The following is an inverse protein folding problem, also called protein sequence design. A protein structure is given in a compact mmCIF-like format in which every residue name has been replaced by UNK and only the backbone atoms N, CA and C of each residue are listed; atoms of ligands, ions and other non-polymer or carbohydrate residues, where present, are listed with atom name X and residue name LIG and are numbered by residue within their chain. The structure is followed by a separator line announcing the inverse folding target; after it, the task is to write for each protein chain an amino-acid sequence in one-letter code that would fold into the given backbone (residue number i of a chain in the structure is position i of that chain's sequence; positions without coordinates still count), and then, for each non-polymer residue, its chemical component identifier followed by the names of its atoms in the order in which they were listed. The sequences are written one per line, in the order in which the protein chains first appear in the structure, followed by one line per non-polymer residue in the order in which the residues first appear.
data_IF_305832627564
#
_entry.id   IF_305832627564
#
_cell.length_a   1.000
_cell.length_b   1.000
_cell.length_c   1.000
_cell.angle_alpha   90.00
_cell.angle_beta   90.00
_cell.angle_gamma   90.00
#
_symmetry.space_group_name_H-M   'P 1'
#
loop_
_entity.id
_entity.type
_entity.pdbx_description
1 polymer ?
#
# COMPACT_ATOMS: atom_id res chain seq x y z
N UNK A 1 54.98 2.19 11.49
CA UNK A 1 54.31 3.49 11.72
C UNK A 1 53.38 2.92 12.68
N UNK A 2 53.32 3.49 13.86
CA UNK A 2 52.37 2.79 15.17
C UNK A 2 51.00 4.09 15.00
N UNK A 3 50.33 3.00 15.19
CA UNK A 3 48.76 4.18 14.96
C UNK A 3 48.66 4.38 16.53
N UNK A 4 48.32 5.84 16.60
CA UNK A 4 48.09 6.80 17.79
C UNK A 4 46.70 6.43 18.73
N UNK A 5 47.05 5.76 19.27
CA UNK A 5 46.50 6.62 20.57
C UNK A 5 44.73 6.08 20.84
N UNK A 6 44.29 5.29 21.62
CA UNK A 6 43.07 4.74 21.74
C UNK A 6 42.77 6.24 22.67
N UNK A 7 42.12 7.28 21.84
CA UNK A 7 41.69 8.26 22.76
C UNK A 7 40.62 8.29 23.79
N UNK A 8 40.41 8.13 25.25
CA UNK A 8 39.79 8.31 26.49
C UNK A 8 37.97 8.85 25.90
N UNK A 9 37.45 7.70 25.92
CA UNK A 9 36.02 8.11 25.71
C UNK A 9 35.24 9.19 26.96
N UNK A 10 35.54 10.04 26.90
CA UNK A 10 35.10 11.41 27.64
C UNK A 10 33.70 10.65 27.61
N UNK A 11 32.82 10.18 28.54
CA UNK A 11 31.51 9.98 28.60
C UNK A 11 31.08 11.57 28.98
N UNK A 12 30.45 12.18 27.99
CA UNK A 12 30.05 13.56 28.11
C UNK A 12 28.47 13.42 28.35
N UNK A 13 28.25 13.91 29.28
CA UNK A 13 26.47 14.16 29.89
C UNK A 13 25.83 13.80 28.52
N UNK A 14 24.83 13.05 28.81
CA UNK A 14 23.83 12.27 27.22
C UNK A 14 23.30 13.91 27.02
N UNK A 15 22.99 13.48 25.28
CA UNK A 15 22.91 14.69 24.51
C UNK A 15 21.32 14.54 24.84
N UNK A 16 20.40 13.48 24.90
CA UNK A 16 18.94 13.86 25.33
C UNK A 16 18.57 12.29 25.01
N UNK A 17 17.15 12.62 24.70
CA UNK A 17 16.51 11.00 24.29
C UNK A 17 15.91 11.22 23.10
N UNK A 18 15.39 10.38 22.41
CA UNK A 18 14.91 9.71 20.87
C UNK A 18 13.68 8.57 21.51
N UNK A 19 12.61 8.79 21.12
CA UNK A 19 11.29 7.94 21.12
C UNK A 19 11.39 7.69 20.10
N UNK A 20 11.20 6.09 19.83
CA UNK A 20 10.59 5.72 18.35
C UNK A 20 9.31 5.31 18.75
N UNK A 21 8.45 5.26 17.53
CA UNK A 21 7.33 4.89 17.68
C UNK A 21 6.71 4.23 16.23
N UNK A 22 6.12 3.59 16.34
CA UNK A 22 5.61 2.69 15.36
C UNK A 22 3.91 2.99 14.90
N UNK A 23 3.31 3.46 13.91
CA UNK A 23 1.84 3.75 13.70
C UNK A 23 1.20 3.08 12.81
N UNK A 24 -0.18 2.95 13.06
CA UNK A 24 -0.67 2.06 12.00
C UNK A 24 -0.73 0.59 11.40
N UNK A 25 -0.82 0.00 10.61
CA UNK A 25 -0.66 -1.04 10.29
C UNK A 25 1.04 -1.73 9.50
N UNK A 26 1.14 -2.69 9.87
CA UNK A 26 2.51 -3.43 9.62
C UNK A 26 2.98 -3.62 8.35
N UNK A 27 4.09 -3.39 8.10
CA UNK A 27 4.82 -3.39 6.70
C UNK A 27 6.07 -3.99 6.95
N UNK A 28 6.54 -4.94 6.27
CA UNK A 28 8.09 -5.42 6.32
C UNK A 28 9.28 -4.34 6.42
N UNK A 29 9.74 -4.81 7.29
CA UNK A 29 11.51 -3.74 6.97
C UNK A 29 11.33 -2.38 8.88
N UNK A 30 10.23 -2.25 9.51
CA UNK A 30 10.05 -2.09 10.49
C UNK A 30 11.85 -2.06 11.59
N UNK A 31 11.42 -3.10 11.63
CA UNK A 31 12.60 -3.40 12.46
C UNK A 31 14.14 -2.75 12.13
N UNK A 32 14.27 -2.91 10.45
CA UNK A 32 15.27 -1.55 9.98
C UNK A 32 15.79 -0.77 10.68
N UNK A 33 14.31 0.21 10.41
CA UNK A 33 14.19 1.52 10.70
C UNK A 33 14.48 1.67 12.33
N UNK A 34 14.39 0.86 12.95
CA UNK A 34 13.87 0.79 15.00
C UNK A 34 15.74 0.38 14.75
N UNK A 35 16.44 -0.61 14.18
CA UNK A 35 17.72 -0.92 14.48
C UNK A 35 18.64 0.14 13.78
N UNK A 36 18.37 1.30 13.04
CA UNK A 36 19.36 2.08 12.06
C UNK A 36 19.42 3.26 13.18
N UNK A 37 18.09 3.41 13.47
CA UNK A 37 17.60 4.69 14.81
C UNK A 37 18.48 4.49 15.86
N UNK A 38 18.44 3.34 15.97
CA UNK A 38 18.81 2.96 17.97
C UNK A 38 20.40 3.08 17.74
N UNK A 39 21.08 2.45 17.00
CA UNK A 39 22.30 2.48 16.63
C UNK A 39 22.97 3.64 16.10
N UNK A 40 22.44 4.54 15.32
CA UNK A 40 22.72 6.06 15.26
C UNK A 40 22.69 7.37 16.59
N UNK A 41 21.61 6.81 16.72
CA UNK A 41 21.73 7.71 18.10
C UNK A 41 22.23 7.35 19.70
N UNK A 42 22.76 5.80 19.73
CA UNK A 42 23.13 5.64 21.05
C UNK A 42 24.82 6.26 20.64
N UNK A 43 25.33 6.14 19.35
CA UNK A 43 26.83 6.31 18.71
C UNK A 43 26.74 7.77 18.73
N UNK A 44 25.80 8.84 18.55
CA UNK A 44 25.66 9.79 18.98
C UNK A 44 25.60 10.48 20.54
N UNK A 45 25.39 9.37 21.37
CA UNK A 45 25.39 9.47 22.64
C UNK A 45 24.09 9.95 23.10
N UNK A 46 22.52 9.61 22.09
CA UNK A 46 21.52 9.97 23.09
C UNK A 46 20.99 8.47 23.48
N UNK A 47 19.94 8.80 24.55
CA UNK A 47 19.34 7.63 25.50
C UNK A 47 18.08 7.42 24.53
N UNK A 48 17.89 5.53 23.77
CA UNK A 48 16.65 5.14 23.11
C UNK A 48 15.79 5.07 23.73
N UNK A 49 14.58 5.08 23.50
CA UNK A 49 13.18 4.52 24.31
C UNK A 49 12.20 4.18 23.18
N UNK A 50 12.22 3.05 22.87
CA UNK A 50 10.95 2.72 22.00
C UNK A 50 9.76 2.56 22.88
N UNK A 51 8.51 3.02 22.11
CA UNK A 51 7.22 3.23 22.89
C UNK A 51 6.74 2.33 22.16
N UNK A 52 5.63 1.17 22.59
CA UNK A 52 5.23 0.30 22.25
C UNK A 52 3.61 0.72 21.64
N UNK A 53 3.18 -0.04 20.85
CA UNK A 53 1.75 -0.12 20.23
C UNK A 53 1.56 1.54 19.63
N UNK A 54 2.68 2.27 19.45
CA UNK A 54 2.25 3.54 18.84
C UNK A 54 1.79 4.82 19.74
N UNK A 55 1.07 5.68 18.83
CA UNK A 55 0.37 5.86 20.00
C UNK A 55 -0.51 5.82 21.11
N UNK A 56 -0.98 4.54 21.23
CA UNK A 56 -1.92 3.98 22.11
C UNK A 56 -2.17 4.50 23.34
N UNK A 57 -0.87 4.68 23.93
CA UNK A 57 -0.44 4.30 25.49
C UNK A 57 -0.41 5.90 25.64
N UNK A 58 0.62 6.75 24.80
CA UNK A 58 0.42 8.18 24.75
C UNK A 58 -0.58 8.76 25.11
N UNK A 59 -1.34 8.55 24.36
CA UNK A 59 -2.97 9.55 24.46
C UNK A 59 -3.65 9.66 25.80
N UNK A 60 -3.00 8.35 26.13
CA UNK A 60 -3.72 7.87 27.39
C UNK A 60 -3.35 8.39 28.95
N UNK A 61 -1.52 9.23 28.08
CA UNK A 61 -0.89 9.81 29.23
C UNK A 61 -0.08 9.06 30.01
N UNK A 62 -0.06 7.39 29.84
CA UNK A 62 0.81 5.78 29.86
C UNK A 62 2.22 6.25 29.51
N UNK A 63 2.73 6.69 30.39
CA UNK A 63 4.71 6.16 30.66
C UNK A 63 5.13 4.64 30.87
N UNK A 64 4.25 3.90 31.12
CA UNK A 64 4.35 2.80 31.66
C UNK A 64 4.82 1.82 30.49
N UNK A 65 4.57 2.02 29.07
CA UNK A 65 4.54 1.31 27.96
C UNK A 65 5.22 1.70 27.20
N UNK A 66 6.54 1.51 28.00
CA UNK A 66 8.08 2.16 26.86
C UNK A 66 9.59 1.24 27.22
N UNK A 67 10.16 0.59 26.38
CA UNK A 67 11.26 0.07 26.90
C UNK A 67 12.70 0.82 26.54
N UNK A 68 13.74 0.91 26.89
CA UNK A 68 14.84 1.54 26.70
C UNK A 68 15.30 0.75 25.42
N UNK A 69 16.20 0.51 24.46
CA UNK A 69 16.58 0.61 23.05
C UNK A 69 18.41 0.67 23.76
N UNK A 70 19.30 -0.88 23.13
CA UNK A 70 20.37 -0.78 23.26
C UNK A 70 20.67 -1.24 22.19
N UNK A 71 22.23 -1.06 21.61
CA UNK A 71 23.25 -1.63 20.25
C UNK A 71 22.24 -3.16 20.08
N UNK A 72 22.79 -3.61 21.60
CA UNK A 72 22.58 -5.04 21.97
C UNK A 72 21.07 -5.52 21.63
N UNK A 73 20.21 -4.98 21.81
CA UNK A 73 18.77 -5.30 21.44
C UNK A 73 18.44 -4.86 19.97
N UNK A 74 19.04 -5.09 19.63
CA UNK A 74 18.49 -4.60 18.05
C UNK A 74 19.69 -5.33 16.91
N UNK A 75 20.58 -5.96 17.73
CA UNK A 75 22.05 -5.93 16.36
C UNK A 75 21.55 -6.77 15.20
N UNK A 76 20.31 -8.20 15.51
CA UNK A 76 20.16 -8.86 14.69
C UNK A 76 18.17 -8.68 13.98
N UNK A 77 17.67 -7.78 14.62
CA UNK A 77 16.51 -7.42 14.30
C UNK A 77 15.48 -6.98 12.78
N UNK A 78 16.99 -6.36 12.23
CA UNK A 78 17.10 -5.81 10.91
C UNK A 78 16.46 -6.94 9.37
N UNK A 79 16.22 -7.84 9.51
CA UNK A 79 15.93 -9.12 8.53
C UNK A 79 14.45 -9.65 9.26
N UNK A 80 14.11 -9.38 10.04
CA UNK A 80 12.74 -9.75 10.48
C UNK A 80 11.74 -9.22 10.50
N UNK A 81 10.69 -9.84 9.87
CA UNK A 81 9.71 -8.91 9.51
C UNK A 81 9.01 -8.59 11.27
N UNK A 82 7.74 -7.75 10.86
CA UNK A 82 6.69 -7.65 12.01
C UNK A 82 7.71 -6.04 12.38
N UNK A 83 7.17 -5.97 14.25
CA UNK A 83 7.75 -5.02 14.80
C UNK A 83 7.63 -5.82 15.88
N UNK A 84 9.57 -5.19 16.74
CA UNK A 84 9.44 -5.62 18.01
C UNK A 84 8.84 -4.71 18.85
N UNK A 85 8.50 -3.41 18.50
CA UNK A 85 7.48 -2.49 19.81
C UNK A 85 6.28 -2.39 19.11
N UNK A 86 5.42 -3.52 18.46
CA UNK A 86 4.39 -3.31 18.11
C UNK A 86 3.81 -2.27 17.47
N UNK A 87 2.42 -2.16 16.74
CA UNK A 87 1.65 -1.47 16.75
C UNK A 87 0.26 -0.86 16.62
N UNK A 88 -0.24 0.41 16.41
CA UNK A 88 -1.61 0.64 16.62
C UNK A 88 -2.05 1.48 15.54
N UNK A 89 -3.56 1.35 15.18
CA UNK A 89 -4.37 2.23 14.79
C UNK A 89 -5.15 3.46 15.59
N UNK A 90 -4.44 4.13 16.57
CA UNK A 90 -4.32 5.15 17.16
C UNK A 90 -4.46 6.34 16.41
N UNK A 91 -5.27 7.35 16.70
CA UNK A 91 -5.61 8.98 16.43
C UNK A 91 -4.99 9.64 17.75
N UNK A 92 -4.03 10.59 17.17
CA UNK A 92 -3.70 11.16 18.41
C UNK A 92 -3.74 12.74 17.84
N UNK A 93 -4.60 13.35 16.98
CA UNK A 93 -4.77 14.43 16.71
C UNK A 93 -5.83 15.43 17.12
N UNK A 94 -6.72 14.89 18.48
CA UNK A 94 -7.65 15.75 19.26
C UNK A 94 -6.89 16.70 19.58
N UNK A 95 -6.93 17.58 20.79
CA UNK A 95 -6.47 18.69 21.29
C UNK A 95 -6.16 18.22 23.04
N UNK A 96 -6.51 16.85 23.12
CA UNK A 96 -6.44 16.73 24.56
C UNK A 96 -5.48 15.55 24.41
N UNK A 97 -5.50 14.54 23.06
CA UNK A 97 -4.42 13.47 22.71
C UNK A 97 -2.80 14.17 22.65
N UNK A 98 -2.95 15.69 22.13
CA UNK A 98 -1.77 16.19 21.31
C UNK A 98 -1.19 16.53 23.26
N UNK A 99 -1.87 17.38 23.87
CA UNK A 99 -1.63 17.44 25.06
C UNK A 99 -1.23 16.27 26.11
N UNK A 100 -1.99 15.00 26.10
CA UNK A 100 -1.52 13.94 26.43
C UNK A 100 -0.16 13.35 25.96
N UNK A 101 -0.02 13.53 24.60
CA UNK A 101 0.98 12.58 23.76
C UNK A 101 2.48 13.50 24.60
N UNK A 102 2.47 15.11 24.43
CA UNK A 102 3.21 15.96 24.84
C UNK A 102 3.89 15.52 26.00
N UNK A 103 3.02 15.60 27.66
CA UNK A 103 2.94 15.36 28.85
C UNK A 103 3.68 13.84 29.28
N UNK A 104 3.42 13.15 28.50
CA UNK A 104 4.21 11.71 28.05
C UNK A 104 5.09 11.72 27.89
N UNK A 105 5.39 12.57 26.40
CA UNK A 105 7.05 12.53 25.89
C UNK A 105 7.96 13.73 26.77
N UNK A 106 7.51 14.59 27.23
CA UNK A 106 7.97 15.31 28.52
C UNK A 106 8.33 14.29 30.00
N UNK A 107 7.51 13.71 30.29
CA UNK A 107 7.70 13.20 31.81
C UNK A 107 9.08 11.92 31.46
N UNK A 108 8.92 11.51 30.13
CA UNK A 108 10.49 10.72 29.62
C UNK A 108 11.54 11.14 29.10
N UNK A 109 11.18 12.83 29.54
CA UNK A 109 12.62 13.63 29.09
C UNK A 109 12.67 13.19 27.14
N UNK A 110 12.19 13.23 27.09
CA UNK A 110 12.02 13.34 25.37
C UNK A 110 12.45 14.76 24.46
N UNK A 111 13.40 14.66 23.75
CA UNK A 111 13.32 15.65 22.97
C UNK A 111 13.49 15.72 21.29
N UNK A 112 13.44 14.29 21.03
CA UNK A 112 13.48 13.58 19.23
C UNK A 112 12.34 12.82 19.66
N UNK A 113 11.55 12.70 18.22
CA UNK A 113 10.65 11.43 17.87
C UNK A 113 11.30 11.33 16.61
N UNK A 114 11.27 9.98 16.65
CA UNK A 114 11.21 9.30 15.18
C UNK A 114 9.71 8.35 15.28
N UNK A 115 8.99 8.38 14.35
CA UNK A 115 7.37 8.32 13.36
C UNK A 115 7.64 7.58 12.58
N UNK A 116 6.94 6.08 12.80
CA UNK A 116 7.18 4.80 11.61
C UNK A 116 6.09 4.94 11.12
N UNK A 117 5.80 5.04 9.93
CA UNK A 117 4.23 4.99 9.98
C UNK A 117 3.51 5.51 8.05
N UNK A 118 2.04 5.19 7.75
CA UNK A 118 1.39 6.36 6.65
C UNK A 118 0.89 7.20 7.02
N UNK A 119 -0.35 7.52 6.25
CA UNK A 119 -0.57 8.85 6.15
C UNK A 119 -0.89 9.05 7.51
N UNK A 120 -2.02 7.93 8.29
CA UNK A 120 -2.67 8.97 9.62
C UNK A 120 -1.73 9.05 10.58
N UNK A 121 -0.59 8.42 10.62
CA UNK A 121 0.61 8.77 11.37
C UNK A 121 1.41 10.11 10.82
N UNK A 122 1.67 10.29 9.75
CA UNK A 122 1.90 11.14 8.71
C UNK A 122 1.67 12.41 9.37
N UNK A 123 0.01 12.09 9.08
CA UNK A 123 -1.04 13.55 9.71
C UNK A 123 -0.77 13.83 11.26
N UNK A 124 -1.13 12.87 12.21
CA UNK A 124 -0.32 13.04 13.09
C UNK A 124 1.10 13.68 13.73
N UNK A 125 2.09 13.16 13.49
CA UNK A 125 3.36 13.89 13.08
C UNK A 125 3.27 15.39 12.55
N UNK A 126 2.62 15.61 11.57
CA UNK A 126 2.41 17.02 11.04
C UNK A 126 1.45 17.88 12.47
N UNK A 127 0.31 17.01 13.11
CA UNK A 127 -0.25 18.10 14.08
C UNK A 127 0.30 17.85 15.48
N UNK A 128 1.32 17.12 15.99
CA UNK A 128 2.23 17.52 17.23
C UNK A 128 3.06 18.34 16.47
N UNK A 129 4.19 18.24 15.24
CA UNK A 129 4.99 19.30 14.85
C UNK A 129 4.72 20.74 15.24
N UNK A 130 3.26 20.99 14.39
CA UNK A 130 2.55 22.42 14.70
C UNK A 130 2.15 22.91 15.89
N UNK A 131 1.83 21.73 16.98
CA UNK A 131 1.61 22.20 18.33
C UNK A 131 2.41 22.40 19.56
N UNK A 132 3.76 21.55 19.00
CA UNK A 132 4.28 21.66 20.12
C UNK A 132 6.03 22.91 19.34
N UNK A 133 6.02 23.53 18.27
CA UNK A 133 6.70 24.47 17.92
C UNK A 133 8.39 24.16 17.74
N UNK A 134 8.79 22.86 17.73
CA UNK A 134 10.06 22.42 17.51
C UNK A 134 10.45 22.04 19.28
N UNK A 135 9.43 22.09 20.48
CA UNK A 135 9.49 21.43 21.56
C UNK A 135 10.58 20.56 21.23
N UNK A 136 9.94 19.32 20.97
CA UNK A 136 10.42 17.55 20.57
C UNK A 136 10.30 17.90 19.27
N UNK A 137 11.74 17.60 18.43
CA UNK A 137 12.03 17.67 17.38
C UNK A 137 11.45 16.00 16.65
N UNK A 138 10.68 16.19 15.76
CA UNK A 138 10.25 15.17 14.56
C UNK A 138 10.57 14.76 13.26
N UNK A 139 10.76 13.48 13.11
CA UNK A 139 11.38 12.31 11.80
C UNK A 139 10.50 11.75 11.68
N UNK A 140 9.79 11.93 10.60
CA UNK A 140 8.89 10.78 10.02
C UNK A 140 9.27 9.65 8.92
N UNK A 141 8.91 8.86 9.07
CA UNK A 141 9.73 7.63 8.30
C UNK A 141 8.51 6.85 7.69
N UNK A 142 8.10 6.64 5.96
CA UNK A 142 7.18 6.80 5.47
C UNK A 142 6.79 5.23 5.17
N UNK A 143 6.33 4.42 5.81
CA UNK A 143 5.72 2.77 5.93
C UNK A 143 4.22 2.70 5.76
N UNK A 144 4.40 2.31 4.41
CA UNK A 144 3.12 1.44 3.71
C UNK A 144 3.48 1.12 2.91
N UNK A 145 2.56 -0.91 2.61
CA UNK A 145 2.11 -1.34 1.68
C UNK A 145 1.94 -0.91 0.30
N UNK A 146 0.68 0.13 0.80
CA UNK A 146 -0.04 0.73 -0.51
C UNK A 146 0.70 1.34 -1.30
N UNK A 147 2.06 1.44 -1.03
CA UNK A 147 2.66 2.84 -1.57
C UNK A 147 1.90 4.32 -2.06
N UNK A 148 1.11 4.55 -1.27
CA UNK A 148 0.34 5.32 -1.81
C UNK A 148 0.72 6.62 -0.48
N UNK A 149 2.03 6.96 -0.10
CA UNK A 149 2.82 8.23 0.80
C UNK A 149 2.71 9.11 -0.77
N UNK A 150 3.00 10.70 -0.45
CA UNK A 150 3.36 11.56 -1.78
C UNK A 150 5.30 11.77 -1.46
N UNK A 151 5.48 10.78 -1.85
CA UNK A 151 6.95 10.82 -2.09
C UNK A 151 7.41 10.95 -3.53
N UNK A 152 8.21 11.94 -3.49
CA UNK A 152 8.10 11.99 -5.07
C UNK A 152 8.50 11.47 -6.24
N UNK A 153 8.63 11.62 -7.42
CA UNK A 153 9.12 10.65 -8.26
C UNK A 153 8.71 9.30 -7.95
N UNK A 154 9.23 7.80 -8.58
CA UNK A 154 8.74 6.52 -8.56
C UNK A 154 9.61 6.29 -7.23
N UNK A 155 9.92 6.69 -5.94
CA UNK A 155 10.23 6.66 -4.81
C UNK A 155 9.58 5.29 -3.84
N UNK A 156 9.93 4.34 -3.49
CA UNK A 156 8.77 3.23 -3.08
C UNK A 156 8.63 3.48 -1.54
N UNK A 157 7.61 3.63 -0.89
CA UNK A 157 7.39 3.24 0.44
C UNK A 157 8.31 1.96 1.35
N UNK A 158 8.66 2.11 2.23
CA UNK A 158 9.51 1.12 2.53
C UNK A 158 8.10 -0.16 2.91
N UNK A 159 8.56 -1.43 2.41
CA UNK A 159 7.81 -2.06 2.86
C UNK A 159 6.92 -2.68 1.44
N UNK A 160 6.67 -1.86 0.46
CA UNK A 160 6.20 -1.72 -0.86
C UNK A 160 6.81 -3.09 -1.45
N UNK A 161 8.38 -3.00 -1.56
CA UNK A 161 8.85 -3.95 -2.65
C UNK A 161 8.46 -5.29 -2.16
N UNK A 162 8.96 -6.12 -0.93
CA UNK A 162 8.81 -6.67 -0.11
C UNK A 162 7.69 -7.06 0.09
N UNK A 163 6.57 -6.67 -0.04
CA UNK A 163 5.00 -6.94 0.48
C UNK A 163 4.88 -7.50 -1.77
N UNK A 164 5.13 -5.96 -2.55
CA UNK A 164 5.24 -6.82 -4.12
C UNK A 164 5.87 -8.21 -4.03
N UNK A 165 6.96 -8.35 -3.98
CA UNK A 165 7.95 -9.51 -4.22
C UNK A 165 6.81 -11.08 -3.34
N UNK A 166 6.60 -10.99 -2.44
CA UNK A 166 5.49 -11.84 -1.55
C UNK A 166 4.28 -12.50 -2.43
N UNK A 167 3.88 -11.29 -2.68
CA UNK A 167 2.07 -11.36 -3.36
C UNK A 167 2.53 -11.76 -4.75
N UNK A 168 3.89 -11.29 -5.71
CA UNK A 168 4.53 -11.86 -7.13
C UNK A 168 4.26 -13.51 -6.85
N UNK A 169 4.88 -14.06 -5.70
CA UNK A 169 5.25 -15.65 -5.08
C UNK A 169 4.04 -16.24 -5.13
N UNK A 170 3.47 -15.91 -4.37
CA UNK A 170 2.12 -16.27 -3.89
C UNK A 170 1.10 -16.49 -5.30
N UNK A 171 0.59 -15.59 -6.04
CA UNK A 171 0.31 -15.49 -7.34
C UNK A 171 0.63 -15.82 -8.49
N UNK A 172 2.11 -16.31 -8.58
CA UNK A 172 2.67 -17.36 -9.51
C UNK A 172 2.12 -18.80 -9.09
N UNK A 173 2.33 -18.85 -8.01
CA UNK A 173 1.60 -20.51 -7.45
C UNK A 173 0.39 -20.49 -7.42
N UNK A 174 -0.69 -19.73 -7.66
CA UNK A 174 -1.82 -19.66 -8.00
C UNK A 174 -2.32 -19.77 -9.55
N UNK A 175 -1.26 -18.99 -10.31
CA UNK A 175 -1.04 -18.99 -11.40
C UNK A 175 -1.07 -20.32 -12.13
N UNK A 176 0.31 -20.98 -11.42
CA UNK A 176 -0.11 -22.67 -11.78
C UNK A 176 -0.81 -23.71 -11.89
N UNK A 177 -1.63 -23.60 -10.34
CA UNK A 177 -2.44 -23.89 -9.92
C UNK A 177 -3.49 -23.85 -11.15
N UNK A 178 -4.17 -23.18 -11.37
CA UNK A 178 -5.30 -22.79 -12.19
C UNK A 178 -5.33 -23.15 -13.56
N UNK A 179 -3.81 -22.83 -14.14
CA UNK A 179 -3.39 -23.24 -15.54
C UNK A 179 -3.51 -24.73 -15.43
N UNK A 180 -3.02 -25.58 -13.98
CA UNK A 180 -2.90 -27.45 -13.99
C UNK A 180 -4.08 -27.66 -13.79
N UNK A 181 -4.96 -27.47 -13.47
CA UNK A 181 -6.58 -27.57 -13.09
C UNK A 181 -7.45 -26.92 -14.30
N UNK A 182 -7.49 -26.03 -15.07
CA UNK A 182 -8.11 -25.30 -16.08
C UNK A 182 -9.16 -24.42 -15.25
N UNK A 183 -8.69 -23.79 -14.83
CA UNK A 183 -9.64 -22.59 -13.46
C UNK A 183 -9.49 -21.58 -13.71
N UNK A 184 -9.91 -20.53 -12.83
CA UNK A 184 -9.93 -18.94 -13.22
C UNK A 184 -9.58 -18.61 -11.58
N UNK A 185 -8.33 -18.06 -11.40
CA UNK A 185 -8.25 -17.45 -9.82
C UNK A 185 -8.47 -15.74 -9.83
N UNK A 186 -9.71 -15.22 -8.42
CA UNK A 186 -9.86 -14.51 -8.19
C UNK A 186 -8.93 -13.90 -7.02
N UNK A 187 -8.25 -12.94 -7.31
CA UNK A 187 -6.92 -12.57 -6.44
C UNK A 187 -7.58 -11.02 -6.47
N UNK A 188 -7.97 -11.24 -4.73
CA UNK A 188 -8.03 -10.05 -4.24
C UNK A 188 -6.91 -9.07 -3.35
N UNK A 189 -5.99 -8.24 -4.03
CA UNK A 189 -5.26 -7.95 -3.11
C UNK A 189 -5.42 -6.36 -2.01
N UNK A 190 -4.92 -5.99 -0.74
CA UNK A 190 -4.91 -4.81 -0.12
C UNK A 190 -4.08 -3.26 -0.68
N UNK A 191 -4.89 -2.87 -0.51
CA UNK A 191 -4.33 -1.59 -1.20
C UNK A 191 -6.04 -0.75 -1.35
N UNK A 192 -6.06 0.11 -0.10
CA UNK A 192 -7.65 0.50 0.43
C UNK A 192 -7.59 1.87 -0.73
N UNK A 193 -6.42 2.86 -0.73
CA UNK A 193 -6.84 4.19 -1.11
C UNK A 193 -6.23 4.14 -2.41
N UNK A 194 -5.18 3.13 -2.78
CA UNK A 194 -4.47 3.17 -4.41
C UNK A 194 -3.89 2.06 -4.94
N UNK A 195 -4.09 1.66 -6.33
CA UNK A 195 -3.60 0.13 -6.91
C UNK A 195 -2.60 -0.15 -6.71
N UNK A 196 -1.60 0.45 -6.19
CA UNK A 196 -0.19 -0.05 -6.44
C UNK A 196 0.36 -1.30 -6.35
N UNK A 197 0.04 -1.76 -5.13
CA UNK A 197 0.24 -3.33 -4.69
C UNK A 197 -0.67 -3.92 -5.64
N UNK A 198 -1.81 -3.79 -5.89
CA UNK A 198 -2.42 -4.61 -7.21
C UNK A 198 -1.77 -5.20 -8.71
N UNK A 199 -1.26 -3.56 -8.90
CA UNK A 199 -0.69 -3.23 -10.25
C UNK A 199 0.71 -3.96 -10.40
N UNK A 200 1.26 -3.66 -8.83
CA UNK A 200 2.94 -4.49 -9.19
C UNK A 200 2.79 -5.47 -8.82
N UNK A 201 2.08 -6.23 -8.40
CA UNK A 201 1.70 -7.83 -8.12
C UNK A 201 1.71 -8.23 -9.75
N UNK A 202 0.51 -7.91 -10.11
CA UNK A 202 -0.26 -8.02 -11.70
C UNK A 202 0.93 -8.26 -12.77
N UNK A 203 1.58 -6.96 -13.06
CA UNK A 203 2.08 -6.54 -13.30
C UNK A 203 3.41 -7.32 -13.63
N UNK A 204 4.12 -7.61 -12.84
CA UNK A 204 5.34 -8.52 -12.50
C UNK A 204 4.66 -10.28 -12.53
N UNK A 205 3.89 -10.42 -12.03
CA UNK A 205 3.52 -11.90 -12.05
C UNK A 205 3.43 -12.81 -13.50
N UNK A 206 2.83 -11.50 -14.26
CA UNK A 206 2.27 -11.52 -15.21
C UNK A 206 0.68 -12.23 -15.68
N UNK A 207 -0.02 -11.43 -14.34
CA UNK A 207 -1.56 -12.41 -14.16
C UNK A 207 -2.11 -11.28 -15.71
N UNK A 208 -3.15 -12.64 -15.64
CA UNK A 208 -4.33 -12.22 -17.16
C UNK A 208 -4.91 -10.94 -17.53
N UNK A 209 -5.20 -10.68 -15.62
CA UNK A 209 -6.18 -8.70 -15.82
C UNK A 209 -5.84 -8.47 -14.74
N UNK A 210 -5.61 -7.32 -14.35
CA UNK A 210 -5.21 -6.61 -13.30
C UNK A 210 -6.02 -5.51 -13.38
N UNK A 211 -6.85 -4.93 -12.30
CA UNK A 211 -8.16 -3.69 -12.28
C UNK A 211 -7.69 -3.32 -10.94
N UNK A 212 -7.44 -1.73 -10.83
CA UNK A 212 -7.43 -0.50 -9.78
C UNK A 212 -8.42 0.29 -10.17
N UNK A 213 -8.81 0.62 -9.10
CA UNK A 213 -9.78 1.99 -8.79
C UNK A 213 -8.97 3.16 -9.64
N UNK A 214 -8.48 3.55 -9.66
CA UNK A 214 -7.89 4.65 -10.49
C UNK A 214 -8.38 4.13 -12.09
N UNK A 215 -8.42 3.19 -12.82
CA UNK A 215 -9.32 3.45 -13.96
C UNK A 215 -10.59 3.65 -14.45
N UNK A 216 -11.55 3.80 -12.82
CA UNK A 216 -12.61 3.99 -13.07
C UNK A 216 -13.16 5.30 -12.03
N UNK A 217 -14.13 5.80 -13.48
CA UNK A 217 -14.64 6.82 -12.50
C UNK A 217 -15.73 6.69 -11.53
N UNK A 218 -15.62 7.90 -10.30
CA UNK A 218 -17.06 7.31 -9.54
C UNK A 218 -18.31 7.07 -10.04
N UNK A 219 -19.41 6.23 -9.25
CA UNK A 219 -20.39 5.80 -9.56
C UNK A 219 -20.38 4.80 -10.82
N UNK A 220 -19.24 4.02 -11.24
CA UNK A 220 -18.99 2.85 -12.37
C UNK A 220 -20.08 1.58 -12.02
N UNK A 221 -21.05 1.28 -12.96
CA UNK A 221 -22.16 0.36 -12.48
C UNK A 221 -21.15 -0.79 -12.14
N UNK A 222 -21.64 -1.56 -11.39
CA UNK A 222 -21.23 -2.96 -11.08
C UNK A 222 -21.17 -4.38 -12.23
N UNK A 223 -22.22 -4.35 -13.23
CA UNK A 223 -22.05 -4.56 -14.37
C UNK A 223 -20.79 -4.64 -15.27
N UNK A 224 -20.03 -3.18 -15.50
CA UNK A 224 -19.56 -2.35 -16.50
C UNK A 224 -18.32 -3.48 -15.79
N UNK A 225 -17.79 -3.78 -14.37
CA UNK A 225 -16.83 -4.69 -14.06
C UNK A 225 -16.87 -5.47 -14.54
N UNK A 226 -18.61 -6.23 -14.04
CA UNK A 226 -18.02 -8.12 -14.52
C UNK A 226 -18.27 -8.04 -16.16
N UNK A 227 -18.65 -7.23 -17.23
CA UNK A 227 -18.88 -6.99 -18.25
C UNK A 227 -16.82 -7.33 -18.80
N UNK A 228 -16.21 -6.30 -18.29
CA UNK A 228 -14.69 -6.19 -18.60
C UNK A 228 -14.21 -7.30 -18.36
N UNK A 229 -14.51 -8.40 -16.63
CA UNK A 229 -13.79 -9.59 -16.37
C UNK A 229 -14.69 -10.71 -17.12
N UNK A 230 -15.45 -10.61 -17.97
CA UNK A 230 -15.96 -11.56 -19.06
C UNK A 230 -15.56 -11.28 -20.05
N UNK A 231 -15.53 -10.18 -20.49
CA UNK A 231 -14.50 -10.29 -22.29
C UNK A 231 -13.03 -10.59 -21.69
N UNK A 232 -12.26 -10.75 -20.71
CA UNK A 232 -11.17 -10.96 -20.87
C UNK A 232 -10.79 -12.75 -20.89
N UNK A 233 -12.03 -13.03 -20.19
CA UNK A 233 -12.44 -14.72 -20.03
C UNK A 233 -12.67 -15.52 -21.60
N UNK A 234 -13.77 -14.51 -22.01
CA UNK A 234 -13.99 -15.13 -23.98
C UNK A 234 -12.91 -14.89 -24.51
N UNK A 235 -11.69 -13.59 -24.43
CA UNK A 235 -10.61 -13.46 -25.42
C UNK A 235 -9.70 -14.77 -24.92
N UNK A 236 -9.61 -14.96 -23.52
CA UNK A 236 -8.38 -16.26 -23.58
C UNK A 236 -9.46 -17.60 -24.13
N UNK A 237 -9.92 -17.86 -24.01
CA UNK A 237 -10.72 -19.13 -24.40
C UNK A 237 -11.00 -19.03 -26.14
N UNK A 238 -10.97 -17.65 -26.78
CA UNK A 238 -10.89 -17.91 -28.23
C UNK A 238 -9.91 -17.85 -28.67
N UNK A 239 -8.88 -18.16 -27.76
CA UNK A 239 -7.39 -18.33 -27.88
C UNK A 239 -6.51 -19.54 -27.30
N UNK A 240 -8.11 -20.60 -27.19
CA UNK A 240 -7.79 -22.11 -26.66
C UNK A 240 -7.33 -21.90 -25.20
N UNK A 241 -7.06 -20.96 -24.38
CA UNK A 241 -7.05 -20.87 -22.62
C UNK A 241 -7.96 -20.67 -22.08
N UNK A 242 -8.42 -21.97 -21.50
CA UNK A 242 -9.71 -21.39 -20.52
C UNK A 242 -8.93 -21.01 -18.85
N UNK A 243 -8.09 -21.33 -18.80
CA UNK A 243 -7.57 -20.58 -17.21
C UNK A 243 -7.47 -19.10 -16.89
N UNK A 244 -7.25 -18.75 -16.33
CA UNK A 244 -6.46 -17.34 -15.75
C UNK A 244 -6.84 -17.18 -14.13
N UNK A 245 -6.17 -15.66 -14.38
CA UNK A 245 -5.97 -15.04 -12.94
C UNK A 245 -6.40 -13.61 -13.13
N UNK A 246 -7.06 -12.92 -12.31
CA UNK A 246 -7.66 -11.73 -11.74
C UNK A 246 -7.14 -11.46 -10.67
N UNK A 247 -6.76 -10.22 -11.05
CA UNK A 247 -6.07 -9.42 -9.83
C UNK A 247 -6.71 -8.24 -9.52
N UNK A 248 -7.19 -8.40 -8.24
CA UNK A 248 -8.40 -6.86 -7.96
C UNK A 248 -7.35 -6.15 -6.96
N UNK A 249 -7.90 -4.90 -6.61
CA UNK A 249 -7.21 -3.49 -5.98
C UNK A 249 -8.39 -3.67 -4.89
N UNK A 250 -8.70 -4.43 -3.59
CA UNK A 250 -9.32 -3.84 -2.77
C UNK A 250 -10.64 -2.64 -2.78
N UNK A 251 -9.68 -1.48 -2.86
CA UNK A 251 -10.51 -0.17 -3.30
C UNK A 251 -10.92 0.08 -4.66
N UNK A 252 -11.06 -0.94 -5.40
CA UNK A 252 -11.95 -0.41 -6.47
C UNK A 252 -13.39 -0.22 -6.53
N UNK A 253 -13.55 -0.90 -4.99
CA UNK A 253 -15.35 -0.73 -4.60
C UNK A 253 -15.83 0.76 -4.48
N UNK A 254 -14.64 1.76 -4.12
CA UNK A 254 -14.76 3.32 -3.67
C UNK A 254 -15.20 4.27 -5.02
N UNK A 255 -15.18 2.99 -6.19
CA UNK A 255 -15.48 3.53 -7.41
C UNK A 255 -17.03 3.18 -7.75
N UNK A 256 -17.39 2.39 -7.46
CA UNK A 256 -18.25 1.60 -7.66
C UNK A 256 -20.03 1.50 -7.08
N UNK A 257 -21.35 2.26 -7.87
CA UNK A 257 -22.26 2.83 -7.75
C UNK A 257 -22.90 1.34 -6.30
N UNK A 258 -22.56 1.59 -5.24
CA UNK A 258 -23.36 0.82 -4.38
C UNK A 258 -24.56 0.25 -4.88
N UNK A 259 -25.68 1.14 -5.30
CA UNK A 259 -26.75 0.55 -5.62
C UNK A 259 -26.85 -0.37 -6.50
N UNK A 260 -25.72 -0.44 -7.51
CA UNK A 260 -25.84 -1.75 -8.37
C UNK A 260 -25.47 -2.82 -8.30
N UNK A 261 -24.54 -3.24 -6.60
CA UNK A 261 -24.03 -4.09 -6.06
C UNK A 261 -25.50 -5.12 -6.02
N UNK A 262 -25.59 -6.27 -6.66
CA UNK A 262 -26.22 -7.37 -6.21
C UNK A 262 -26.17 -7.52 -4.38
N UNK A 263 -27.21 -7.64 -3.59
CA UNK A 263 -27.21 -7.92 -2.69
C UNK A 263 -26.79 -6.87 -1.38
N UNK A 264 -26.36 -6.00 -1.75
CA UNK A 264 -25.47 -4.40 -0.90
C UNK A 264 -27.24 -4.16 0.28
N UNK A 265 -27.05 -4.46 1.29
CA UNK A 265 -27.52 -3.87 1.96
C UNK A 265 -27.29 -2.14 2.05
N UNK A 266 -27.64 -1.16 2.93
CA UNK A 266 -26.70 -0.52 3.21
C UNK A 266 -25.35 -0.37 3.44
N UNK A 267 -24.51 1.08 3.15
CA UNK A 267 -23.17 0.74 3.42
C UNK A 267 -22.98 0.84 4.76
N UNK A 268 -22.14 0.21 5.60
CA UNK A 268 -22.10 0.36 6.99
C UNK A 268 -20.79 1.57 7.19
N UNK A 269 -20.89 2.77 8.00
CA UNK A 269 -19.67 3.35 7.47
C UNK A 269 -19.00 3.44 9.02
N UNK A 270 -17.35 3.63 8.96
CA UNK A 270 -16.63 3.59 9.91
C UNK A 270 -17.16 4.70 11.07
N UNK A 271 -16.30 5.28 12.20
CA UNK A 271 -16.18 6.47 12.95
C UNK A 271 -15.81 7.41 12.16
N UNK A 272 -15.11 7.24 10.66
CA UNK A 272 -14.45 8.54 10.26
C UNK A 272 -15.40 8.62 9.14
N UNK A 273 -16.70 8.21 9.10
CA UNK A 273 -17.78 8.56 7.83
C UNK A 273 -17.18 7.41 6.70
N UNK A 274 -16.39 6.48 6.59
CA UNK A 274 -15.63 5.89 5.72
C UNK A 274 -16.52 4.85 5.62
N UNK A 275 -16.72 3.79 4.05
CA UNK A 275 -17.53 2.76 4.15
C UNK A 275 -16.54 1.47 4.44
N UNK A 276 -17.40 0.77 5.75
CA UNK A 276 -16.43 -0.17 6.24
C UNK A 276 -16.63 -1.60 5.32
N UNK A 277 -16.21 -1.05 3.77
CA UNK A 277 -15.99 -2.71 3.03
C UNK A 277 -15.17 -3.44 3.31
N UNK A 278 -14.10 -3.51 4.50
CA UNK A 278 -13.45 -4.80 4.64
C UNK A 278 -14.22 -5.78 5.31
N UNK A 279 -15.47 -5.83 4.94
CA UNK A 279 -16.57 -7.20 5.29
C UNK A 279 -17.51 -7.43 4.37
N UNK A 280 -17.51 -6.54 3.41
CA UNK A 280 -17.99 -6.62 2.46
C UNK A 280 -17.35 -7.53 0.99
N UNK A 281 -17.62 -8.98 1.02
CA UNK A 281 -16.89 -9.83 0.36
C UNK A 281 -16.64 -9.37 -1.47
N UNK A 282 -16.66 -8.32 -1.55
CA UNK A 282 -16.41 -7.79 -2.83
C UNK A 282 -15.78 -8.74 -4.07
N UNK A 283 -14.36 -8.96 -3.93
CA UNK A 283 -14.70 -10.40 -5.35
C UNK A 283 -14.97 -11.02 -5.26
N UNK A 284 -15.79 -11.72 -3.94
CA UNK A 284 -16.63 -12.99 -4.18
C UNK A 284 -17.14 -12.56 -4.35
N UNK A 285 -18.14 -11.50 -3.86
CA UNK A 285 -19.56 -10.99 -5.02
C UNK A 285 -19.27 -11.17 -6.81
N UNK A 286 -18.15 -10.23 -7.21
CA UNK A 286 -17.74 -10.61 -8.38
C UNK A 286 -17.83 -11.91 -9.39
N UNK A 287 -16.77 -12.60 -8.37
CA UNK A 287 -16.46 -14.42 -9.06
C UNK A 287 -17.99 -14.78 -9.09
N UNK A 288 -18.93 -14.91 -7.75
CA UNK A 288 -20.28 -15.74 -8.04
C UNK A 288 -21.25 -14.55 -9.13
N UNK A 289 -21.04 -13.68 -9.67
CA UNK A 289 -21.39 -13.32 -10.34
C UNK A 289 -21.32 -13.61 -12.51
N UNK A 290 -20.13 -13.70 -12.07
CA UNK A 290 -19.22 -14.03 -12.96
C UNK A 290 -19.77 -15.61 -13.26
N UNK A 291 -19.59 -15.93 -12.31
CA UNK A 291 -20.21 -17.90 -12.27
C UNK A 291 -21.52 -18.18 -12.52
N UNK A 292 -22.22 -16.89 -12.25
CA UNK A 292 -23.87 -17.20 -12.27
C UNK A 292 -24.09 -17.15 -14.00
N UNK A 293 -23.52 -15.59 -14.40
CA UNK A 293 -23.77 -15.38 -15.88
C UNK A 293 -22.81 -16.87 -16.77
N UNK A 294 -21.89 -17.61 -16.46
CA UNK A 294 -21.64 -18.51 -17.50
C UNK A 294 -22.20 -19.66 -17.40
N UNK A 295 -23.04 -19.89 -15.95
CA UNK A 295 -23.81 -20.96 -15.80
C UNK A 295 -25.06 -20.83 -16.45
N UNK A 296 -25.38 -19.90 -16.67
CA UNK A 296 -27.00 -19.66 -17.03
C UNK A 296 -26.76 -19.35 -18.93
N UNK A 297 -25.52 -19.70 -18.92
CA UNK A 297 -25.14 -19.73 -21.07
C UNK A 297 -24.85 -21.24 -20.84
N UNK A 298 -25.12 -22.22 -20.16
CA UNK A 298 -24.64 -23.78 -20.27
C UNK A 298 -23.11 -23.41 -20.06
N UNK A 299 -22.57 -22.80 -19.94
CA UNK A 299 -20.96 -23.08 -19.65
C UNK A 299 -20.62 -22.77 -18.49
N UNK A 300 -20.88 -23.50 -17.84
CA UNK A 300 -20.36 -23.49 -16.23
C UNK A 300 -18.36 -22.95 -16.16
N UNK A 301 -18.25 -22.20 -15.52
CA UNK A 301 -16.92 -21.68 -15.33
C UNK A 301 -16.45 -22.03 -13.44
N UNK A 302 -15.58 -22.97 -14.06
CA UNK A 302 -14.87 -22.80 -12.38
C UNK A 302 -13.72 -21.98 -11.73
N UNK A 303 -13.64 -21.53 -10.86
CA UNK A 303 -12.98 -20.53 -10.10
C UNK A 303 -12.97 -20.46 -8.63
N UNK A 304 -11.95 -20.15 -8.74
CA UNK A 304 -11.20 -20.25 -7.03
C UNK A 304 -11.22 -18.50 -6.54
N UNK A 305 -11.26 -18.60 -5.27
CA UNK A 305 -11.12 -16.96 -4.44
C UNK A 305 -9.57 -16.93 -3.77
N UNK A 306 -9.05 -15.74 -3.16
CA UNK A 306 -7.65 -15.90 -2.88
C UNK A 306 -7.74 -14.36 -2.30
N UNK A 307 -7.77 -14.03 -0.91
CA UNK A 307 -7.43 -12.76 -0.74
C UNK A 307 -5.86 -13.00 -0.04
N UNK A 308 -5.05 -11.89 -0.92
CA UNK A 308 -3.58 -11.53 -0.64
C UNK A 308 -3.17 -10.52 0.01
N UNK A 309 -2.67 -10.29 1.67
CA UNK A 309 -2.44 -9.41 1.96
C UNK A 309 -1.95 -9.64 3.61
N UNK A 310 -2.65 -9.92 4.16
CA UNK A 310 -1.62 -10.29 5.92
C UNK A 310 -0.65 -10.95 6.01
N UNK A 311 -0.62 -11.98 4.78
CA UNK A 311 0.55 -12.76 4.76
C UNK A 311 1.88 -11.66 4.18
N UNK A 312 1.77 -10.81 3.55
CA UNK A 312 2.76 -10.07 3.24
C UNK A 312 3.28 -9.00 3.99
N UNK A 313 2.65 -8.66 5.45
CA UNK A 313 2.92 -7.26 5.91
C UNK A 313 3.90 -7.35 6.84
N UNK A 314 4.01 -9.11 7.24
CA UNK A 314 4.67 -9.09 8.39
C UNK A 314 5.69 -10.20 8.36
N UNK A 315 6.31 -9.77 6.68
CA UNK A 315 7.34 -10.92 5.88
C UNK A 315 8.87 -10.07 6.05
N UNK A 316 9.60 -11.50 5.56
CA UNK A 316 10.73 -11.19 6.10
C UNK A 316 11.53 -9.96 5.02
N UNK A 317 12.28 -9.40 5.69
CA UNK A 317 12.34 -7.77 3.98
C UNK A 317 13.01 -8.42 3.16
N UNK A 318 13.10 -8.17 1.85
CA UNK A 318 14.33 -8.40 0.99
C UNK A 318 14.95 -7.69 0.62
N UNK A 319 16.15 -7.49 -0.21
CA UNK A 319 17.51 -6.74 0.48
C UNK A 319 17.25 -5.73 -0.13
N UNK A 320 16.40 -4.81 -1.33
CA UNK A 320 15.97 -3.94 -1.55
C UNK A 320 15.35 -2.97 0.19
N UNK A 321 14.61 -3.75 0.55
CA UNK A 321 13.64 -3.23 1.82
C UNK A 321 14.57 -3.04 3.44
N UNK A 322 15.83 -3.70 3.43
CA UNK A 322 16.77 -4.00 4.26
C UNK A 322 17.56 -2.88 4.14
N UNK A 323 18.26 -2.48 3.09
CA UNK A 323 19.25 -1.02 2.53
C UNK A 323 18.33 -0.05 2.91
N UNK A 324 17.23 -0.09 2.31
CA UNK A 324 16.39 1.19 1.97
C UNK A 324 15.81 1.87 3.60
N UNK A 325 15.56 1.10 4.94
CA UNK A 325 15.30 1.04 5.80
C UNK A 325 16.23 1.25 6.45
N UNK A 326 17.55 0.77 6.45
CA UNK A 326 18.56 1.52 6.80
C UNK A 326 19.15 2.75 7.08
N UNK A 327 19.19 2.91 5.93
CA UNK A 327 19.53 4.74 5.02
C UNK A 327 18.53 5.69 5.40
N UNK A 328 17.12 5.08 5.60
CA UNK A 328 15.59 6.06 6.08
C UNK A 328 16.29 6.32 7.78
N UNK A 329 16.25 5.02 8.35
CA UNK A 329 17.12 4.71 9.83
C UNK A 329 17.76 6.10 10.52
N UNK A 330 19.18 5.96 9.87
CA UNK A 330 20.09 6.74 9.51
C UNK A 330 19.84 7.94 8.73
N UNK A 331 19.61 8.16 8.42
CA UNK A 331 18.90 9.81 7.27
C UNK A 331 18.92 10.32 8.26
N UNK A 332 17.22 9.82 9.23
CA UNK A 332 16.09 10.49 9.83
C UNK A 332 16.99 10.66 11.40
N UNK A 333 17.85 10.19 12.10
CA UNK A 333 18.77 10.13 12.82
C UNK A 333 19.94 11.17 12.71
N UNK A 334 20.42 11.52 11.32
CA UNK A 334 20.89 12.85 11.14
C UNK A 334 20.37 14.37 10.91
N UNK A 335 19.40 14.10 10.09
CA UNK A 335 18.05 15.12 10.16
C UNK A 335 18.10 15.64 11.72
N UNK A 336 17.67 14.92 12.62
CA UNK A 336 17.28 15.20 13.97
C UNK A 336 18.70 15.71 14.68
N UNK A 337 19.78 15.48 14.25
CA UNK A 337 20.89 15.33 15.28
C UNK A 337 20.93 16.53 14.99
N UNK A 338 20.98 17.70 13.63
CA UNK A 338 21.44 18.61 13.07
C UNK A 338 21.09 19.60 13.50
N UNK A 339 19.75 19.48 14.15
CA UNK A 339 18.47 20.54 14.35
C UNK A 339 17.24 20.75 14.63
N UNK A 340 17.35 19.96 13.07
CA UNK A 340 16.16 20.06 12.18
C UNK A 340 14.86 19.07 12.73
N UNK A 341 13.90 19.57 12.18
CA UNK A 341 12.29 18.73 12.52
C UNK A 341 11.29 19.10 11.79
N UNK A 342 10.26 18.34 11.96
CA UNK A 342 9.19 18.34 10.93
C UNK A 342 9.06 18.29 9.71
N UNK A 343 9.68 16.96 8.82
CA UNK A 343 9.67 16.46 7.88
C UNK A 343 10.08 14.58 7.86
N UNK A 344 8.97 14.56 6.56
CA UNK A 344 9.41 12.97 6.20
C UNK A 344 10.50 12.72 5.40
N UNK A 345 10.96 11.62 5.58
CA UNK A 345 12.15 11.14 5.34
C UNK A 345 12.21 10.51 4.19
N UNK A 346 13.14 10.65 3.01
CA UNK A 346 12.94 9.96 1.64
C UNK A 346 14.49 9.33 1.46
N UNK A 347 15.15 8.53 0.24
CA UNK A 347 16.32 8.21 -0.78
C UNK A 347 16.02 8.10 -1.75
N UNK A 348 16.40 9.62 -2.42
CA UNK A 348 16.67 9.50 -3.95
C UNK A 348 17.88 9.93 -4.64
N UNK A 349 18.45 8.77 -5.54
CA UNK A 349 19.61 8.93 -6.01
C UNK A 349 20.84 9.07 -5.20
N UNK A 350 21.10 8.04 -3.99
CA UNK A 350 21.65 7.63 -2.90
C UNK A 350 21.77 8.79 -1.92
N UNK A 351 20.91 10.16 -1.72
CA UNK A 351 20.74 11.14 -1.15
C UNK A 351 19.63 11.43 -0.03
N UNK A 352 19.69 11.83 0.96
CA UNK A 352 18.40 11.87 1.78
C UNK A 352 17.80 13.16 1.35
N UNK A 353 16.46 12.53 0.59
CA UNK A 353 15.40 13.85 0.78
C UNK A 353 14.92 13.86 1.93
N UNK A 354 14.41 15.23 2.28
CA UNK A 354 13.81 16.08 3.39
C UNK A 354 12.43 17.00 3.15
N UNK A 355 11.41 16.36 2.98
CA UNK A 355 10.26 16.68 2.68
C UNK A 355 9.33 17.09 3.63
N UNK A 356 9.42 18.99 4.17
CA UNK A 356 8.71 19.45 4.94
C UNK A 356 7.01 18.90 5.48
N UNK A 357 6.91 18.72 6.44
CA UNK A 357 4.98 18.51 6.89
C UNK A 357 4.31 19.45 6.23
N UNK A 358 4.91 20.66 5.77
CA UNK A 358 4.18 21.81 5.29
C UNK A 358 3.88 21.80 3.93
N UNK A 359 4.72 20.94 3.05
CA UNK A 359 4.92 21.17 1.74
C UNK A 359 3.86 19.42 1.53
N UNK A 360 3.65 18.93 2.29
CA UNK A 360 2.80 17.40 1.99
C UNK A 360 1.38 17.55 2.30
N UNK A 361 1.18 18.21 2.92
CA UNK A 361 -0.22 18.70 3.46
C UNK A 361 -0.82 19.39 2.72
N UNK A 362 -2.21 19.32 1.98
CA UNK A 362 -3.09 19.36 1.14
C UNK A 362 -3.58 20.86 2.08
N UNK A 363 -3.26 22.16 1.20
CA UNK A 363 -4.16 23.70 1.80
C UNK A 363 -5.14 23.48 2.31
N UNK A 364 -6.38 23.07 1.51
CA UNK A 364 -7.72 22.82 1.49
C UNK A 364 -8.36 21.72 2.66
N UNK A 365 -7.14 20.50 2.74
CA UNK A 365 -8.00 19.87 2.93
C UNK A 365 -7.35 19.44 4.32
N UNK A 366 -6.43 20.09 4.48
CA UNK A 366 -5.08 19.87 6.00
C UNK A 366 -4.58 18.88 6.25
N UNK A 367 -4.80 17.38 4.72
CA UNK A 367 -4.71 16.42 4.92
C UNK A 367 -3.69 16.25 4.06
N UNK A 368 -2.98 14.53 4.08
CA UNK A 368 -1.69 14.37 3.43
C UNK A 368 -2.29 14.15 2.01
N UNK A 369 -1.83 14.34 0.73
CA UNK A 369 -1.99 13.85 -0.68
C UNK A 369 -2.16 12.20 -0.49
N UNK A 370 -3.33 11.65 -1.42
CA UNK A 370 -2.58 10.09 -1.48
C UNK A 370 -2.19 10.08 -2.70
N UNK A 371 -1.25 9.10 -2.78
CA UNK A 371 -0.44 8.83 -4.02
C UNK A 371 -1.11 7.82 -4.69
N UNK A 372 -1.67 8.59 -5.96
CA UNK A 372 -2.28 7.63 -6.62
C UNK A 372 -1.27 6.95 -7.55
N UNK A 373 -2.31 5.59 -8.66
CA UNK A 373 -1.44 5.11 -9.66
C UNK A 373 -1.42 6.35 -10.57
N UNK A 374 -0.33 6.65 -11.33
CA UNK A 374 -0.43 7.51 -12.77
C UNK A 374 -0.59 6.79 -14.16
N UNK A 375 -1.77 7.23 -14.32
CA UNK A 375 -2.67 5.94 -15.92
C UNK A 375 -1.69 6.15 -17.11
N UNK A 376 -0.96 7.70 -17.10
CA UNK A 376 -0.34 8.36 -18.06
C UNK A 376 1.09 7.72 -18.12
N UNK A 377 2.04 7.10 -16.72
CA UNK A 377 3.18 6.36 -16.90
C UNK A 377 3.50 5.29 -17.81
N UNK A 378 4.68 5.38 -18.33
CA UNK A 378 5.21 4.28 -19.08
C UNK A 378 4.62 2.82 -17.99
N UNK A 379 5.13 3.03 -16.70
CA UNK A 379 4.71 2.13 -16.12
C UNK A 379 3.44 1.18 -16.01
N UNK A 380 2.42 1.84 -15.83
CA UNK A 380 0.78 1.62 -16.23
C UNK A 380 0.62 1.24 -17.72
N UNK A 381 1.12 1.78 -18.91
CA UNK A 381 0.76 2.06 -19.95
C UNK A 381 1.05 0.21 -20.34
N UNK A 382 2.21 -0.22 -20.03
CA UNK A 382 3.04 -1.68 -20.12
C UNK A 382 2.38 -2.36 -19.59
N UNK A 383 1.77 -1.96 -18.45
CA UNK A 383 1.26 -3.26 -17.59
C UNK A 383 -0.17 -3.52 -18.25
N UNK A 384 -0.86 -2.00 -18.86
CA UNK A 384 -2.68 -2.37 -19.41
C UNK A 384 -1.60 -3.38 -20.72
N UNK A 385 -0.92 -2.96 -21.66
CA UNK A 385 -0.76 -3.41 -23.09
C UNK A 385 -0.92 -5.15 -23.03
N UNK A 386 -0.21 -5.52 -22.03
CA UNK A 386 -0.01 -6.92 -21.65
C UNK A 386 -0.63 -7.66 -21.18
N UNK A 387 -1.84 -6.47 -20.47
CA UNK A 387 -3.27 -7.24 -20.02
C UNK A 387 -3.60 -8.09 -21.26
N UNK A 388 -4.46 -9.57 -20.61
CA UNK A 388 -5.87 -9.79 -21.85
C UNK A 388 -7.08 -8.99 -21.26
N UNK A 389 -7.28 -8.06 -22.60
CA UNK A 389 -8.52 -7.21 -22.06
C UNK A 389 -9.09 -7.31 -23.91
N UNK A 390 -10.36 -6.90 -23.82
CA UNK A 390 -11.04 -6.01 -25.18
C UNK A 390 -10.29 -4.75 -25.34
N UNK A 391 -10.13 -5.29 -26.87
CA UNK A 391 -9.54 -3.75 -27.57
C UNK A 391 -10.11 -3.63 -28.92
N UNK A 392 -10.22 -2.28 -29.15
CA UNK A 392 -11.01 -1.67 -30.35
C UNK A 392 -10.96 -2.41 -31.40
N UNK A 393 -9.73 -3.12 -31.66
CA UNK A 393 -9.51 -3.81 -33.02
C UNK A 393 -9.76 -5.38 -32.92
N UNK A 394 -10.11 -5.93 -31.89
CA UNK A 394 -11.35 -7.06 -32.02
C UNK A 394 -12.54 -7.11 -32.01
N UNK A 395 -13.24 -5.97 -32.16
CA UNK A 395 -14.11 -5.52 -32.92
C UNK A 395 -14.37 -5.00 -34.38
N UNK A 396 -13.26 -4.37 -34.94
CA UNK A 396 -12.83 -4.57 -36.29
C UNK A 396 -12.59 -5.51 -37.53
N UNK A 397 -12.48 -6.89 -36.80
CA UNK A 397 -12.73 -7.95 -37.51
C UNK A 397 -13.65 -8.58 -37.46
N UNK A 398 -14.81 -9.33 -38.11
CA UNK A 398 -16.05 -10.12 -37.99
C UNK A 398 -15.47 -11.57 -37.75
N UNK A 399 -14.46 -11.70 -38.17
CA UNK A 399 -13.90 -13.53 -37.83
C UNK A 399 -13.51 -13.72 -36.80
N UNK A 400 -12.83 -12.22 -35.86
CA UNK A 400 -12.59 -12.14 -34.56
C UNK A 400 -13.84 -12.30 -33.86
N UNK A 401 -14.41 -11.04 -33.82
CA UNK A 401 -16.10 -11.20 -33.28
C UNK A 401 -16.44 -12.31 -33.06
N UNK A 402 -16.62 -13.22 -34.47
CA UNK A 402 -17.21 -14.42 -34.82
C UNK A 402 -16.70 -15.83 -33.19
N UNK A 403 -15.26 -15.63 -33.40
CA UNK A 403 -14.65 -16.23 -32.75
C UNK A 403 -14.90 -15.74 -31.05
N UNK A 404 -14.83 -14.92 -30.69
CA UNK A 404 -15.15 -14.15 -29.30
C UNK A 404 -16.61 -15.20 -29.01
N UNK A 405 -17.70 -14.19 -29.34
CA UNK A 405 -19.33 -14.84 -29.43
C UNK A 405 -19.07 -16.15 -29.87
N UNK A 406 -18.69 -16.97 -30.02
CA UNK A 406 -18.87 -18.82 -30.05
C UNK A 406 -18.02 -18.50 -28.99
N UNK A 407 -16.80 -18.36 -28.33
CA UNK A 407 -16.08 -18.21 -26.88
C UNK A 407 -17.40 -18.17 -25.70
N UNK A 408 -18.60 -17.33 -26.34
CA UNK A 408 -19.35 -16.98 -25.09
C UNK A 408 -20.86 -17.84 -25.40
N UNK A 409 -20.64 -18.26 -26.11
CA UNK A 409 -21.96 -19.15 -27.06
C UNK A 409 -23.11 -17.87 -27.10
N UNK A 410 -22.78 -16.64 -27.64
CA UNK A 410 -24.31 -16.18 -27.74
C UNK A 410 -23.86 -15.87 -29.68
N UNK A 411 -24.60 -15.12 -30.04
CA UNK A 411 -24.56 -14.83 -31.64
C UNK A 411 -23.31 -13.46 -31.71
N UNK A 412 -22.86 -13.18 -32.47
CA UNK A 412 -21.84 -11.96 -32.96
C UNK A 412 -22.55 -10.50 -32.55
N UNK A 413 -24.06 -10.57 -32.92
CA UNK A 413 -24.79 -9.58 -32.86
C UNK A 413 -25.46 -8.77 -30.81
N UNK A 414 -25.28 -10.15 -30.10
CA UNK A 414 -25.15 -9.94 -28.57
C UNK A 414 -23.85 -9.50 -27.98
N UNK A 415 -22.69 -10.15 -28.93
CA UNK A 415 -21.88 -9.98 -28.21
C UNK A 415 -20.98 -8.23 -28.59
N UNK A 416 -21.32 -7.93 -29.68
CA UNK A 416 -21.25 -6.54 -30.03
C UNK A 416 -21.79 -5.55 -29.22
N UNK A 417 -23.41 -5.81 -28.66
CA UNK A 417 -24.08 -5.69 -28.31
C UNK A 417 -23.67 -5.19 -26.51
N UNK A 418 -22.88 -6.28 -25.77
CA UNK A 418 -22.97 -6.47 -24.88
C UNK A 418 -21.42 -5.87 -24.07
N UNK A 419 -20.16 -5.55 -25.30
CA UNK A 419 -19.03 -5.23 -24.90
C UNK A 419 -18.41 -4.62 -25.67
N UNK A 420 -19.21 -3.76 -26.69
CA UNK A 420 -18.48 -2.94 -27.38
C UNK A 420 -18.19 -1.67 -27.11
N UNK A 421 -19.12 -1.43 -26.18
CA UNK A 421 -19.20 -0.49 -25.48
C UNK A 421 -17.87 -0.11 -24.45
N UNK A 422 -17.66 -0.92 -24.09
CA UNK A 422 -16.04 -1.21 -22.96
C UNK A 422 -14.87 -0.73 -24.08
N UNK A 423 -14.62 -0.28 -24.80
CA UNK A 423 -13.67 -0.49 -25.92
C UNK A 423 -13.57 1.14 -26.53
N UNK A 424 -15.13 1.43 -27.16
CA UNK A 424 -14.97 2.51 -27.67
C UNK A 424 -15.97 3.63 -27.19
N UNK A 425 -16.60 3.49 -26.41
CA UNK A 425 -17.78 4.45 -25.64
C UNK A 425 -17.67 4.13 -24.26
N UNK A 426 -16.76 4.09 -23.45
CA UNK A 426 -17.27 4.18 -22.15
C UNK A 426 -16.88 5.49 -21.22
N UNK A 427 -17.83 5.77 -21.12
CA UNK A 427 -18.31 6.86 -19.71
C UNK A 427 -17.58 6.50 -18.02
N UNK A 428 -17.22 5.89 -18.09
CA UNK A 428 -17.12 5.00 -16.61
C UNK A 428 -15.20 4.97 -16.44
N UNK A 429 -14.61 4.90 -17.26
CA UNK A 429 -13.39 4.95 -17.56
C UNK A 429 -12.55 6.52 -17.66
N UNK A 430 -11.38 6.62 -16.88
CA UNK A 430 -10.34 8.15 -17.11
C UNK A 430 -9.89 7.08 -18.56
N UNK A 431 -9.78 8.32 -19.36
CA UNK A 431 -9.25 8.51 -20.62
C UNK A 431 -7.43 8.22 -20.26
N UNK A 432 -7.40 6.62 -21.34
CA UNK A 432 -5.65 6.58 -21.10
C UNK A 432 -4.92 7.55 -22.14
N UNK A 433 -3.63 8.08 -22.30
CA UNK A 433 -3.24 8.88 -23.28
C UNK A 433 -2.63 7.29 -24.43
N UNK A 434 -3.52 7.84 -25.37
CA UNK A 434 -3.21 6.39 -26.46
C UNK A 434 -1.80 6.90 -26.94
N UNK A 435 -1.29 5.44 -27.50
CA UNK A 435 0.60 5.40 -27.98
C UNK A 435 0.21 6.58 -29.15
N UNK A 436 1.27 7.71 -29.07
CA UNK A 436 1.36 8.50 -30.13
C UNK A 436 2.32 8.00 -31.26
#
# INVERSE_FOLDING_TARGET
MGFPGTGSLRRSSGRGTLAILVGGGPAPGINGVIAALTIEASNLGYRVLGIQDGYKWLVQGRTDRVRQLRIEDVTAIHPRGGSILGTSRTDATSPEAIENVRSALRALKVGLLASIGGDGTLYTASCLENAWRGEIRIAHIPKTIDNDLPLPGAIPTFGFQTARHEGVRILRNLMEEVKTTDRWCFAVTMGRRAGHLALGIGKAAGATLTLIGEEFRPMCPFSVLCDLIEGAILKRRAMDRNHGTLVLAEGIVEQIDPGSVPGAGEPERDEYGRIRLSETPFGNLLKCEIVRRFRERGDPLDAVYKIIGYELRCADPIPFDLEYTRDLGYGAMRFLHSGRSGALMAIEGGKLLTIYFGEILDPATGRTRVRLVDLSTEGYLVARKYMTRLDPSDFDDDHVVESLARAGRMSPNDFRRRFEYLVRENPYFHAVPEEA
#
